data_IF_588643490940
#
_entry.id   IF_588643490940
#
_cell.length_a   1.000
_cell.length_b   1.000
_cell.length_c   1.000
_cell.angle_alpha   90.00
_cell.angle_beta   90.00
_cell.angle_gamma   90.00
#
_symmetry.space_group_name_H-M   'P 1'
#
loop_
_entity.id
_entity.type
_entity.pdbx_description
1 polymer ?
#
# COMPACT_ATOMS: atom_id res chain seq x y z
N UNK A 1 13.27 -58.15 -6.09
CA UNK A 1 14.10 -57.09 -5.52
C UNK A 1 14.19 -57.09 -4.05
N UNK A 2 15.60 -57.24 -3.20
CA UNK A 2 15.62 -57.41 -2.03
C UNK A 2 14.82 -56.58 -0.51
N UNK A 3 13.52 -56.86 0.39
CA UNK A 3 13.49 -55.83 1.32
C UNK A 3 14.08 -55.57 1.65
N UNK A 4 14.30 -53.93 1.91
CA UNK A 4 15.11 -53.38 2.20
C UNK A 4 14.50 -53.29 3.88
N UNK A 5 15.09 -54.09 4.87
CA UNK A 5 15.29 -54.04 6.43
C UNK A 5 15.37 -52.55 6.69
N UNK A 6 14.28 -51.74 6.91
CA UNK A 6 15.43 -50.56 7.76
C UNK A 6 16.26 -50.46 8.94
N UNK A 7 17.10 -50.09 8.87
CA UNK A 7 18.21 -50.15 9.96
C UNK A 7 17.32 -49.81 11.05
N UNK A 8 17.81 -50.32 12.53
CA UNK A 8 17.56 -50.56 13.68
C UNK A 8 17.24 -49.55 14.36
N UNK A 9 17.81 -48.40 14.03
CA UNK A 9 17.95 -46.78 14.39
C UNK A 9 17.26 -45.79 14.04
N UNK A 10 16.33 -46.36 12.45
CA UNK A 10 15.46 -45.30 11.69
C UNK A 10 14.77 -44.66 12.75
N UNK A 11 14.18 -43.51 13.10
CA UNK A 11 13.37 -42.89 13.95
C UNK A 11 11.76 -43.13 12.88
N UNK A 12 11.16 -43.90 14.05
CA UNK A 12 9.78 -44.15 12.97
C UNK A 12 8.47 -43.64 13.90
N UNK A 13 7.09 -43.66 13.00
CA UNK A 13 5.69 -42.95 13.55
C UNK A 13 5.58 -44.34 13.96
N UNK A 14 5.02 -44.90 15.27
CA UNK A 14 4.81 -45.92 15.55
C UNK A 14 3.03 -45.84 16.13
N UNK A 15 2.43 -46.84 14.97
CA UNK A 15 0.61 -46.83 15.44
C UNK A 15 0.73 -48.36 16.07
N UNK A 16 0.09 -48.33 17.21
CA UNK A 16 -0.74 -49.32 17.82
C UNK A 16 -2.05 -49.23 17.59
N UNK A 17 -2.96 -50.38 17.51
CA UNK A 17 -4.33 -50.27 17.83
C UNK A 17 -5.07 -49.70 17.38
N UNK A 18 -4.88 -49.10 16.07
CA UNK A 18 -5.86 -48.31 15.33
C UNK A 18 -6.95 -49.10 14.92
N UNK A 19 -7.81 -48.65 14.96
CA UNK A 19 -9.39 -48.80 14.99
C UNK A 19 -10.49 -47.95 14.18
N UNK A 20 -10.04 -46.64 14.18
CA UNK A 20 -11.14 -45.50 13.55
C UNK A 20 -11.45 -45.76 12.28
N UNK A 21 -12.81 -45.75 12.12
CA UNK A 21 -14.03 -46.02 11.33
C UNK A 21 -13.76 -47.80 10.76
N UNK A 22 -13.49 -48.34 10.02
CA UNK A 22 -13.00 -49.74 9.40
C UNK A 22 -11.51 -50.06 9.66
N UNK A 23 -10.90 -49.54 10.48
CA UNK A 23 -9.80 -50.36 10.61
C UNK A 23 -9.70 -51.45 12.03
N UNK A 24 -9.15 -52.57 11.54
CA UNK A 24 -8.87 -53.49 11.73
C UNK A 24 -8.18 -53.56 13.34
N UNK A 25 -7.85 -52.61 14.06
CA UNK A 25 -7.08 -53.08 14.90
C UNK A 25 -5.51 -53.31 14.46
N UNK A 26 -5.08 -52.14 13.71
CA UNK A 26 -4.07 -52.36 13.00
C UNK A 26 -2.93 -51.84 13.75
N UNK A 27 -2.02 -52.26 13.39
CA UNK A 27 -0.23 -51.90 14.02
C UNK A 27 0.72 -51.81 12.78
N UNK A 28 1.73 -50.65 12.81
CA UNK A 28 2.36 -50.10 11.98
C UNK A 28 3.08 -49.24 12.31
N UNK A 29 4.55 -49.69 11.63
CA UNK A 29 5.78 -48.59 11.84
C UNK A 29 6.32 -47.19 10.44
N UNK A 30 6.39 -46.50 10.27
CA UNK A 30 6.16 -45.43 9.37
C UNK A 30 7.61 -44.61 9.45
N UNK A 31 8.38 -45.33 8.87
CA UNK A 31 9.81 -44.29 8.90
C UNK A 31 9.68 -42.76 8.82
N UNK A 32 10.18 -42.34 9.62
CA UNK A 32 10.22 -40.65 9.77
C UNK A 32 11.27 -40.23 8.68
N UNK A 33 10.77 -38.71 8.07
CA UNK A 33 11.77 -38.12 7.10
C UNK A 33 11.98 -38.86 5.90
N UNK A 34 10.50 -39.42 5.48
CA UNK A 34 10.99 -40.45 4.12
C UNK A 34 9.46 -39.89 3.82
N UNK A 35 9.37 -40.10 2.38
CA UNK A 35 7.96 -40.06 1.31
C UNK A 35 7.19 -41.15 1.84
N UNK A 36 6.80 -41.61 2.41
CA UNK A 36 5.58 -42.60 2.80
C UNK A 36 4.17 -42.60 1.97
N UNK A 37 4.01 -43.53 1.36
CA UNK A 37 2.69 -43.91 0.07
C UNK A 37 1.90 -44.59 0.51
N UNK A 38 0.37 -44.09 0.99
CA UNK A 38 -0.42 -45.33 1.96
C UNK A 38 -0.97 -45.70 0.20
N UNK A 39 -1.28 -46.75 -0.36
CA UNK A 39 -2.02 -47.35 -1.22
C UNK A 39 -2.89 -48.77 -0.87
N UNK A 40 -4.14 -48.65 -1.96
CA UNK A 40 -4.89 -50.08 -1.59
C UNK A 40 -6.27 -49.81 -2.33
N UNK A 41 -7.19 -50.55 -2.34
CA UNK A 41 -8.42 -50.63 -3.03
C UNK A 41 -9.43 -49.39 -2.29
N UNK A 42 -10.26 -48.53 -3.04
CA UNK A 42 -11.29 -47.98 -2.37
C UNK A 42 -11.80 -48.55 -1.27
N UNK A 43 -12.00 -47.57 -0.36
CA UNK A 43 -12.66 -48.22 0.96
C UNK A 43 -12.00 -48.99 2.19
N UNK A 44 -10.29 -49.43 1.79
CA UNK A 44 -9.33 -50.26 2.03
C UNK A 44 -9.23 -49.78 3.62
N UNK A 45 -9.34 -48.18 3.84
CA UNK A 45 -9.39 -47.83 5.25
C UNK A 45 -7.85 -46.72 5.37
N UNK A 46 -7.55 -46.18 3.84
CA UNK A 46 -6.06 -45.25 3.85
C UNK A 46 -6.69 -43.74 4.41
N UNK A 47 -8.06 -43.33 4.04
CA UNK A 47 -8.10 -42.23 4.60
C UNK A 47 -8.89 -42.30 6.01
N UNK A 48 -9.05 -43.21 6.59
CA UNK A 48 -9.22 -43.49 7.91
C UNK A 48 -8.04 -43.52 8.29
N UNK A 49 -6.88 -44.01 7.89
CA UNK A 49 -5.48 -44.30 8.87
C UNK A 49 -4.80 -42.92 8.60
N UNK A 50 -4.85 -42.59 7.41
CA UNK A 50 -3.76 -40.80 7.09
C UNK A 50 -4.60 -39.75 7.71
N UNK A 51 -6.10 -39.59 7.65
CA UNK A 51 -6.73 -38.41 8.19
C UNK A 51 -7.14 -38.12 9.46
N UNK A 52 -8.46 -39.43 9.50
CA UNK A 52 -8.35 -39.58 10.79
C UNK A 52 -7.95 -40.21 12.00
N UNK A 53 -6.76 -40.72 11.79
CA UNK A 53 -5.82 -41.30 12.49
C UNK A 53 -4.55 -40.29 12.71
N UNK A 54 -3.76 -40.15 11.85
CA UNK A 54 -2.33 -39.52 12.12
C UNK A 54 -2.56 -38.53 11.98
N UNK A 55 -3.14 -37.49 11.21
CA UNK A 55 -3.34 -36.23 11.30
C UNK A 55 -4.36 -35.70 12.14
N UNK A 56 -5.47 -36.26 12.04
CA UNK A 56 -6.49 -35.95 13.32
C UNK A 56 -5.75 -35.86 14.97
N UNK A 57 -4.95 -37.03 15.07
CA UNK A 57 -4.04 -37.43 16.49
C UNK A 57 -2.68 -35.87 16.32
N UNK A 58 -1.79 -36.13 15.10
CA UNK A 58 -1.09 -34.91 14.82
C UNK A 58 -1.53 -33.77 15.17
N UNK A 59 -2.50 -32.94 14.78
CA UNK A 59 -3.30 -32.05 15.01
C UNK A 59 -3.47 -31.53 16.32
N UNK A 60 -4.41 -32.68 17.21
CA UNK A 60 -4.85 -32.43 18.01
C UNK A 60 -4.05 -32.02 19.09
N UNK A 61 -2.29 -33.12 19.71
CA UNK A 61 -1.59 -33.11 20.23
C UNK A 61 -0.59 -31.68 20.12
N UNK A 62 -0.58 -30.99 18.62
CA UNK A 62 -0.10 -29.85 18.90
C UNK A 62 -1.35 -28.83 19.25
N UNK A 63 -2.20 -28.38 18.67
CA UNK A 63 -3.08 -27.51 19.39
C UNK A 63 -3.15 -27.38 20.98
N UNK A 64 -3.24 -28.66 21.67
CA UNK A 64 -3.16 -29.38 23.10
C UNK A 64 -2.27 -28.14 23.86
N UNK A 65 -0.99 -28.15 22.71
CA UNK A 65 -0.30 -27.63 23.46
C UNK A 65 0.21 -26.06 23.49
N UNK A 66 -1.17 -25.44 22.65
CA UNK A 66 -0.50 -23.90 22.73
C UNK A 66 -1.58 -23.16 23.57
N UNK A 67 -2.57 -24.01 24.31
CA UNK A 67 -2.96 -22.89 25.66
C UNK A 67 -3.72 -23.69 26.31
N UNK A 68 -3.88 -23.19 27.62
CA UNK A 68 -4.86 -23.95 28.51
C UNK A 68 -6.52 -23.59 28.03
N UNK A 69 -6.64 -22.96 27.57
CA UNK A 69 -7.93 -22.81 27.18
C UNK A 69 -8.61 -23.21 25.93
N UNK A 70 -7.40 -23.40 24.99
CA UNK A 70 -7.22 -24.02 23.31
C UNK A 70 -7.49 -25.95 23.69
N UNK A 71 -7.13 -26.43 25.16
CA UNK A 71 -7.59 -27.63 25.90
C UNK A 71 -8.98 -27.96 26.07
N UNK A 72 -9.58 -26.91 26.57
CA UNK A 72 -10.84 -26.94 27.07
C UNK A 72 -12.05 -27.57 26.06
N UNK A 73 -11.59 -26.73 24.59
CA UNK A 73 -12.03 -26.71 23.49
C UNK A 73 -11.83 -28.41 22.78
N UNK A 74 -10.89 -28.53 22.62
CA UNK A 74 -10.46 -29.86 22.16
C UNK A 74 -11.04 -31.37 22.88
N UNK A 75 -11.22 -31.43 24.19
CA UNK A 75 -11.92 -32.06 25.16
C UNK A 75 -13.25 -32.50 24.48
N UNK A 76 -14.07 -31.63 23.79
CA UNK A 76 -15.10 -31.76 22.72
C UNK A 76 -15.42 -32.49 21.56
N UNK A 77 -14.13 -32.69 20.79
CA UNK A 77 -13.73 -33.37 19.43
C UNK A 77 -13.93 -34.81 20.22
N UNK A 78 -14.14 -35.37 18.79
CA UNK A 78 -13.90 -36.58 18.99
C UNK A 78 -12.43 -37.25 18.57
N UNK A 79 -11.86 -37.99 19.65
CA UNK A 79 -10.54 -38.31 19.86
C UNK A 79 -10.31 -39.78 18.81
N UNK A 80 -9.36 -40.04 17.53
CA UNK A 80 -9.38 -40.50 16.90
C UNK A 80 -9.32 -42.10 17.67
N UNK A 81 -9.64 -43.78 17.39
CA UNK A 81 -9.97 -44.73 18.16
C UNK A 81 -8.74 -44.87 17.89
N UNK A 82 -7.40 -45.06 18.49
CA UNK A 82 -5.85 -45.85 18.65
C UNK A 82 -5.84 -46.01 19.94
N UNK A 83 -4.90 -47.00 20.31
CA UNK A 83 -4.44 -47.12 21.62
C UNK A 83 -3.05 -46.62 22.10
N UNK A 84 -2.26 -46.38 21.14
CA UNK A 84 -0.88 -45.47 21.44
C UNK A 84 -0.16 -44.73 19.72
N UNK A 85 0.26 -43.79 19.64
CA UNK A 85 1.03 -43.34 18.58
C UNK A 85 2.42 -42.65 19.04
N UNK A 86 3.03 -42.92 18.88
CA UNK A 86 4.59 -42.26 19.34
C UNK A 86 5.22 -42.03 17.47
N UNK A 87 5.91 -40.87 17.98
CA UNK A 87 7.23 -39.97 17.21
C UNK A 87 6.22 -39.20 15.93
N UNK A 88 5.01 -38.92 16.62
CA UNK A 88 4.00 -38.41 15.49
C UNK A 88 4.30 -36.67 15.40
N UNK A 89 4.78 -36.07 14.46
CA UNK A 89 4.83 -34.89 14.37
C UNK A 89 3.37 -34.04 14.69
N UNK A 90 3.67 -32.38 14.63
CA UNK A 90 2.30 -31.68 13.90
C UNK A 90 2.52 -31.96 12.85
N UNK A 91 0.84 -32.07 12.34
CA UNK A 91 0.29 -32.40 11.25
C UNK A 91 -0.35 -31.45 10.48
N UNK A 92 0.05 -31.72 8.98
CA UNK A 92 -0.44 -30.42 8.14
C UNK A 92 -1.32 -31.30 7.24
N UNK A 93 -2.74 -31.05 6.75
CA UNK A 93 -3.73 -31.56 6.14
C UNK A 93 -3.22 -30.97 4.24
N UNK A 94 -3.33 -31.49 2.90
CA UNK A 94 -3.36 -30.97 1.95
C UNK A 94 -4.15 -31.37 0.97
N UNK A 95 -5.41 -31.47 1.33
CA UNK A 95 -6.73 -31.88 0.54
C UNK A 95 -7.49 -31.14 -0.65
N UNK A 96 -7.83 -31.65 -1.03
CA UNK A 96 -8.28 -31.28 -2.55
C UNK A 96 -10.04 -30.71 -2.34
N UNK A 97 -10.08 -30.07 -0.66
CA UNK A 97 -11.41 -29.87 -0.55
C UNK A 97 -11.70 -28.23 -0.80
N UNK A 98 -12.62 -27.66 -1.83
CA UNK A 98 -12.45 -26.35 -2.05
C UNK A 98 -12.61 -25.85 -1.12
N UNK A 99 -11.27 -24.31 -0.64
CA UNK A 99 -10.71 -23.77 0.02
C UNK A 99 -11.67 -22.42 -0.27
N UNK A 100 -13.10 -22.52 0.55
CA UNK A 100 -13.94 -21.14 0.45
C UNK A 100 -14.54 -20.72 -1.12
N UNK A 101 -15.74 -20.54 -1.01
CA UNK A 101 -16.85 -20.42 -2.30
C UNK A 101 -16.61 -18.80 -1.96
N UNK A 102 -16.08 -17.70 -0.92
CA UNK A 102 -16.21 -16.75 -0.93
C UNK A 102 -16.59 -15.47 -2.65
N UNK A 103 -16.76 -14.77 -2.73
CA UNK A 103 -16.53 -14.39 -4.15
C UNK A 103 -15.73 -13.35 -3.85
N UNK A 104 -15.33 -12.43 -2.56
CA UNK A 104 -13.86 -11.85 -2.55
C UNK A 104 -12.66 -12.30 -2.66
N UNK A 105 -12.31 -13.72 -2.11
CA UNK A 105 -11.57 -14.75 -1.91
C UNK A 105 -10.77 -14.90 -3.94
N UNK A 106 -9.23 -14.30 -3.90
CA UNK A 106 -8.88 -14.60 -5.23
C UNK A 106 -7.54 -15.58 -4.97
N UNK A 107 -6.91 -16.22 -6.28
CA UNK A 107 -5.85 -16.73 -5.88
C UNK A 107 -4.85 -16.10 -5.10
N UNK A 108 -4.85 -14.51 -5.13
CA UNK A 108 -3.82 -13.29 -5.20
C UNK A 108 -3.76 -12.89 -2.86
N UNK A 109 -5.39 -13.20 -2.97
CA UNK A 109 -5.75 -13.34 -1.10
C UNK A 109 -5.31 -14.80 -0.95
N UNK A 110 -5.24 -16.41 -1.19
CA UNK A 110 -5.14 -17.09 -0.39
C UNK A 110 -3.70 -17.32 -0.46
N UNK A 111 -3.08 -16.90 -1.26
CA UNK A 111 -1.63 -17.17 -1.60
C UNK A 111 -0.90 -15.82 -1.44
N UNK A 112 -1.61 -14.70 -0.25
CA UNK A 112 -1.13 -13.53 0.43
C UNK A 112 -0.33 -12.49 -0.37
N UNK A 113 -0.14 -12.80 -2.00
CA UNK A 113 0.29 -12.05 -2.65
C UNK A 113 -0.14 -10.91 -2.88
N UNK A 114 -1.28 -10.86 -3.01
CA UNK A 114 -2.21 -9.55 -2.83
C UNK A 114 -1.56 -8.33 -1.69
N UNK A 115 -1.37 -9.04 -0.28
CA UNK A 115 -1.05 -8.49 0.86
C UNK A 115 0.58 -7.49 0.55
N UNK A 116 1.23 -8.59 -0.19
CA UNK A 116 2.88 -8.06 -0.49
C UNK A 116 2.55 -7.04 -1.69
N UNK A 117 2.14 -7.02 -2.81
CA UNK A 117 1.46 -6.36 -3.60
C UNK A 117 1.20 -4.70 -3.18
N UNK A 118 -0.21 -4.62 -2.14
CA UNK A 118 -0.36 -3.80 -1.27
C UNK A 118 0.66 -3.15 -0.68
N UNK A 119 1.61 -3.98 -0.16
CA UNK A 119 2.44 -3.05 0.35
C UNK A 119 3.70 -2.70 -0.54
N UNK A 120 3.52 -3.13 -1.72
CA UNK A 120 5.00 -2.30 -2.57
C UNK A 120 4.21 -1.50 -3.24
N UNK A 121 3.17 -1.23 -3.61
CA UNK A 121 2.41 -0.09 -4.51
C UNK A 121 2.19 0.68 -3.28
N UNK A 122 2.09 1.01 -1.98
CA UNK A 122 1.79 1.88 -0.72
C UNK A 122 3.64 2.24 -0.98
N UNK A 123 4.66 1.62 -1.17
CA UNK A 123 5.88 1.88 -0.20
C UNK A 123 6.61 3.03 -1.89
N UNK A 124 6.26 2.02 -2.69
CA UNK A 124 7.08 2.40 -4.13
C UNK A 124 6.27 2.96 -5.12
N UNK A 125 5.01 2.72 -5.13
CA UNK A 125 4.02 3.42 -6.65
C UNK A 125 4.04 4.74 -6.30
N UNK A 126 4.66 5.78 -7.22
CA UNK A 126 3.82 7.12 -7.63
C UNK A 126 2.38 6.95 -7.92
N UNK A 127 2.06 7.62 -7.03
CA UNK A 127 0.52 8.20 -7.22
C UNK A 127 0.20 9.47 -8.69
N UNK A 128 -0.90 9.35 -8.98
CA UNK A 128 -1.18 10.47 -10.13
C UNK A 128 -2.18 10.67 -10.20
N UNK A 129 -2.24 11.92 -10.79
CA UNK A 129 -3.52 12.12 -10.65
C UNK A 129 -4.38 12.19 -11.84
N UNK A 130 -5.44 11.19 -11.44
CA UNK A 130 -6.43 10.79 -13.01
C UNK A 130 -6.97 11.54 -13.79
N UNK A 131 -6.99 12.82 -13.38
CA UNK A 131 -7.55 13.83 -15.03
C UNK A 131 -5.91 14.44 -15.39
N UNK A 132 -5.04 14.90 -14.93
CA UNK A 132 -3.42 15.65 -15.33
C UNK A 132 -2.49 14.25 -15.51
N UNK A 133 -2.18 13.15 -14.90
CA UNK A 133 -1.30 12.16 -15.53
C UNK A 133 -0.19 12.90 -14.28
N UNK A 134 -0.66 13.72 -13.73
CA UNK A 134 0.75 14.06 -12.99
C UNK A 134 1.22 13.06 -11.93
N UNK A 135 2.56 13.59 -11.59
CA UNK A 135 3.06 12.31 -10.64
C UNK A 135 2.44 13.65 -9.22
N UNK A 136 1.80 13.03 -8.35
CA UNK A 136 1.67 13.15 -6.60
C UNK A 136 2.38 12.93 -6.21
N UNK A 137 3.35 14.31 -6.19
CA UNK A 137 5.09 14.49 -4.85
C UNK A 137 4.92 15.51 -4.01
N UNK A 138 5.27 15.09 -3.18
CA UNK A 138 5.24 16.12 -1.83
C UNK A 138 7.14 16.46 -2.00
N UNK A 139 6.69 17.87 -2.45
CA UNK A 139 8.24 18.39 -2.30
C UNK A 139 8.86 19.60 -0.91
N UNK A 140 9.56 19.11 -0.54
CA UNK A 140 10.45 20.52 0.62
C UNK A 140 10.37 21.43 0.11
N UNK A 141 10.27 22.97 0.27
CA UNK A 141 10.82 24.10 -0.14
C UNK A 141 12.23 23.62 -0.44
N UNK A 142 13.26 23.05 0.40
CA UNK A 142 14.69 23.02 -0.30
C UNK A 142 14.68 22.40 -1.58
N UNK A 143 13.62 21.10 -1.76
CA UNK A 143 13.88 20.73 -2.94
C UNK A 143 13.25 21.39 -4.59
N UNK A 144 12.12 22.64 -4.09
CA UNK A 144 11.26 23.16 -4.81
C UNK A 144 12.67 24.26 -5.46
N UNK A 145 13.41 25.37 -4.33
CA UNK A 145 14.53 25.69 -4.42
C UNK A 145 15.83 25.73 -5.26
N UNK A 146 15.66 23.76 -4.43
CA UNK A 146 17.10 23.41 -5.82
C UNK A 146 16.60 22.91 -6.96
N UNK A 147 15.46 22.57 -7.34
CA UNK A 147 15.09 22.79 -8.56
C UNK A 147 15.08 23.77 -9.98
N UNK A 148 14.80 25.35 -8.94
CA UNK A 148 14.71 26.28 -9.43
C UNK A 148 16.25 26.89 -9.62
N UNK A 149 17.39 26.79 -9.02
CA UNK A 149 18.33 27.25 -9.04
C UNK A 149 19.33 26.19 -9.76
N UNK A 150 18.23 25.12 -10.16
CA UNK A 150 18.81 23.94 -11.00
C UNK A 150 18.81 24.78 -12.66
N UNK A 151 17.64 25.69 -13.07
CA UNK A 151 17.95 26.65 -14.71
C UNK A 151 19.46 27.07 -14.80
N UNK A 152 18.78 27.64 -15.91
CA UNK A 152 20.35 28.30 -16.73
C UNK A 152 20.20 29.77 -15.23
N UNK A 153 21.47 30.18 -15.51
CA UNK A 153 21.98 31.59 -14.55
C UNK A 153 21.07 32.80 -15.50
N UNK A 154 20.72 33.63 -14.46
CA UNK A 154 19.86 34.97 -14.99
C UNK A 154 18.50 34.73 -15.71
N UNK A 155 18.25 33.35 -15.45
CA UNK A 155 16.72 33.19 -15.79
C UNK A 155 15.56 33.98 -14.70
N UNK A 156 14.74 34.74 -15.68
CA UNK A 156 13.90 35.74 -14.81
C UNK A 156 12.88 34.55 -14.50
N UNK A 157 12.41 34.48 -13.12
CA UNK A 157 11.40 33.89 -12.60
C UNK A 157 10.34 34.57 -11.68
N UNK A 158 9.00 34.02 -11.85
CA UNK A 158 8.18 34.88 -10.93
C UNK A 158 7.41 33.30 -10.34
N UNK A 159 7.62 33.85 -9.10
CA UNK A 159 6.97 33.13 -7.84
C UNK A 159 5.46 33.59 -7.89
N UNK A 160 4.30 32.32 -8.19
CA UNK A 160 2.91 32.64 -8.62
C UNK A 160 2.36 31.46 -7.16
N UNK A 161 1.35 32.29 -6.08
CA UNK A 161 0.21 31.00 -5.53
C UNK A 161 -0.60 30.85 -6.05
N UNK A 162 -0.75 29.97 -6.51
CA UNK A 162 -2.31 29.33 -7.39
C UNK A 162 -3.35 29.39 -6.38
N UNK A 163 -4.07 30.39 -6.39
CA UNK A 163 -5.38 30.40 -5.05
C UNK A 163 -6.61 29.87 -5.83
N UNK A 164 -7.03 29.92 -6.97
CA UNK A 164 -7.98 29.49 -7.36
C UNK A 164 -7.71 29.21 -8.79
N UNK A 165 -8.46 28.22 -8.78
CA UNK A 165 -8.17 27.01 -10.39
C UNK A 165 -9.64 26.57 -10.94
N UNK A 166 -9.51 26.91 -11.88
CA UNK A 166 -10.77 26.83 -12.41
C UNK A 166 -12.70 26.55 -12.01
N UNK A 167 -12.73 27.54 -11.27
CA UNK A 167 -13.81 27.93 -10.51
C UNK A 167 -14.40 28.94 -10.91
N UNK A 168 -15.83 28.98 -10.55
CA UNK A 168 -16.64 29.87 -11.06
C UNK A 168 -16.70 31.21 -9.73
N UNK A 169 -16.51 32.59 -10.77
CA UNK A 169 -16.77 33.19 -9.32
C UNK A 169 -16.24 35.15 -9.96
N UNK A 170 -17.15 36.02 -9.44
CA UNK A 170 -16.19 37.29 -9.26
C UNK A 170 -15.16 37.64 -8.53
N UNK A 171 -14.43 36.75 -7.30
CA UNK A 171 -13.48 36.80 -6.75
C UNK A 171 -13.13 38.14 -6.07
N UNK A 172 -13.72 38.91 -5.96
CA UNK A 172 -13.74 40.56 -5.36
C UNK A 172 -13.00 40.39 -3.75
N UNK A 173 -13.38 40.00 -2.81
CA UNK A 173 -12.97 39.89 -1.25
C UNK A 173 -12.18 39.35 -1.53
N UNK A 174 -11.65 38.09 -2.31
CA UNK A 174 -10.22 37.58 -2.51
C UNK A 174 -8.68 38.55 -2.97
N UNK A 175 -9.36 39.46 -3.67
CA UNK A 175 -8.61 40.38 -4.12
C UNK A 175 -8.64 41.09 -3.22
N UNK A 176 -9.49 41.64 -2.29
CA UNK A 176 -9.21 42.78 -1.62
C UNK A 176 -8.39 41.75 0.03
N UNK A 177 -8.43 40.89 0.20
CA UNK A 177 -7.57 40.01 1.32
C UNK A 177 -6.39 39.67 1.30
N UNK A 178 -5.93 39.74 -0.42
CA UNK A 178 -4.67 39.86 -0.32
C UNK A 178 -4.42 41.17 -0.58
N UNK A 179 -5.23 41.81 -0.91
CA UNK A 179 -4.23 43.46 -0.71
C UNK A 179 -4.50 43.87 0.61
N UNK A 180 -4.66 43.35 1.24
CA UNK A 180 -4.78 43.71 2.99
C UNK A 180 -3.11 43.07 3.45
N UNK A 181 -3.14 41.93 3.06
CA UNK A 181 -1.34 41.69 3.35
C UNK A 181 -0.79 42.05 2.74
N UNK A 182 -1.08 42.86 1.89
CA UNK A 182 0.12 43.21 0.99
C UNK A 182 0.53 43.00 -0.34
N UNK A 183 0.06 42.41 -1.38
CA UNK A 183 0.10 41.82 -2.40
C UNK A 183 -0.51 42.88 -3.55
N UNK A 184 0.13 43.29 -4.91
CA UNK A 184 -0.39 44.11 -5.33
C UNK A 184 -0.37 43.71 -6.96
N UNK A 185 0.20 42.22 -6.87
CA UNK A 185 -0.17 41.80 -8.17
C UNK A 185 -0.59 40.12 -8.50
N UNK A 186 -1.45 40.20 -9.40
CA UNK A 186 -2.01 39.16 -9.99
C UNK A 186 -1.92 38.95 -11.54
N UNK A 187 -1.88 37.19 -11.34
CA UNK A 187 -2.33 36.74 -12.58
C UNK A 187 -3.46 36.56 -12.76
N UNK A 188 -4.15 36.49 -13.50
CA UNK A 188 -5.78 36.27 -13.82
C UNK A 188 -5.97 36.06 -15.14
N UNK A 189 -6.51 34.57 -15.70
CA UNK A 189 -6.46 34.03 -16.68
C UNK A 189 -4.87 34.30 -17.76
N UNK A 190 -4.03 34.01 -17.19
CA UNK A 190 -2.39 33.96 -17.94
C UNK A 190 -2.05 35.65 -17.56
N UNK A 191 -2.95 36.39 -17.72
CA UNK A 191 -2.46 37.90 -17.78
C UNK A 191 -2.05 38.66 -16.68
N UNK A 192 -1.38 39.22 -16.00
CA UNK A 192 -0.69 39.85 -15.13
C UNK A 192 -1.00 41.53 -15.19
N UNK A 193 -2.25 41.33 -13.43
CA UNK A 193 -2.86 42.60 -13.54
C UNK A 193 -2.11 43.33 -12.55
N UNK A 194 -1.83 44.68 -11.76
CA UNK A 194 -1.71 45.80 -10.56
C UNK A 194 -3.31 45.44 -10.29
N UNK A 195 -3.53 45.67 -8.77
CA UNK A 195 -4.47 45.34 -8.06
C UNK A 195 -5.36 46.51 -8.31
N UNK A 196 -4.96 48.00 -8.89
CA UNK A 196 -5.86 49.03 -8.88
C UNK A 196 -6.37 48.97 -10.82
N UNK A 197 -5.91 48.11 -11.56
CA UNK A 197 -6.41 47.73 -12.76
C UNK A 197 -6.88 46.37 -12.93
N UNK A 198 -7.20 45.54 -12.31
CA UNK A 198 -7.79 44.18 -12.11
C UNK A 198 -9.36 43.90 -13.26
N UNK A 199 -9.28 43.15 -13.88
CA UNK A 199 -10.69 42.85 -14.85
C UNK A 199 -11.66 42.97 -14.10
N UNK A 200 -12.90 43.38 -14.22
CA UNK A 200 -14.35 42.74 -13.48
C UNK A 200 -14.28 41.36 -13.91
N UNK A 201 -13.88 40.48 -13.25
CA UNK A 201 -14.12 39.11 -13.84
C UNK A 201 -16.14 38.48 -13.39
N UNK A 202 -16.05 37.84 -14.72
CA UNK A 202 -18.15 37.35 -14.55
C UNK A 202 -17.99 36.04 -13.72
N UNK A 203 -19.35 36.08 -12.98
CA UNK A 203 -19.73 35.14 -11.78
C UNK A 203 -19.90 33.61 -12.64
N UNK A 204 -20.47 33.63 -14.07
CA UNK A 204 -20.88 32.45 -14.93
C UNK A 204 -19.40 32.39 -15.14
N UNK A 205 -18.58 32.47 -15.77
CA UNK A 205 -17.11 32.24 -16.43
C UNK A 205 -16.12 31.22 -15.23
N UNK A 206 -15.23 30.64 -15.70
CA UNK A 206 -14.31 29.98 -14.60
C UNK A 206 -13.15 30.94 -14.83
N UNK A 207 -12.23 30.69 -13.71
CA UNK A 207 -11.35 31.76 -14.25
C UNK A 207 -10.12 31.34 -12.46
N UNK A 208 -8.58 31.63 -13.45
CA UNK A 208 -7.71 30.94 -13.05
C UNK A 208 -6.95 32.40 -12.13
N UNK A 209 -6.61 32.06 -10.96
CA UNK A 209 -6.26 33.60 -10.13
C UNK A 209 -4.61 33.16 -9.34
N UNK A 210 -3.65 33.37 -10.14
CA UNK A 210 -2.89 33.51 -9.01
C UNK A 210 -2.36 34.79 -8.17
N UNK A 211 -1.50 34.78 -7.21
CA UNK A 211 -1.26 35.94 -6.72
C UNK A 211 -0.06 35.92 -7.24
N UNK A 212 1.01 36.95 -7.25
CA UNK A 212 2.35 37.29 -7.50
C UNK A 212 3.20 37.63 -6.55
N UNK A 213 3.48 36.30 -5.38
CA UNK A 213 4.58 36.37 -4.60
C UNK A 213 5.65 37.49 -4.71
N UNK A 214 6.97 36.99 -5.50
CA UNK A 214 8.37 37.53 -5.93
C UNK A 214 8.35 37.09 -7.63
N UNK A 215 9.44 38.80 -7.55
CA UNK A 215 10.03 38.11 -9.29
C UNK A 215 12.06 38.34 -8.53
N UNK A 216 11.96 37.40 -9.37
CA UNK A 216 13.57 37.01 -8.99
C UNK A 216 14.47 36.59 -9.63
N UNK A 217 15.84 36.73 -10.45
CA UNK A 217 16.62 36.39 -11.32
C UNK A 217 17.35 34.54 -10.61
N UNK A 218 17.57 33.32 -11.00
CA UNK A 218 18.12 32.67 -10.72
C UNK A 218 19.52 33.08 -10.60
N UNK A 219 20.04 33.02 -9.45
CA UNK A 219 21.65 33.70 -9.39
C UNK A 219 21.63 32.51 -7.81
N UNK A 220 22.88 32.00 -7.27
CA UNK A 220 23.52 31.09 -6.15
C UNK A 220 23.44 32.15 -4.58
N UNK A 221 23.35 33.77 -4.95
CA UNK A 221 23.39 34.45 -3.71
C UNK A 221 21.57 34.67 -3.63
N UNK A 222 20.48 34.16 -4.47
CA UNK A 222 19.19 34.20 -4.13
C UNK A 222 19.08 33.43 -2.94
N UNK A 223 19.39 32.42 -2.90
CA UNK A 223 18.88 30.43 -2.52
C UNK A 223 17.64 31.35 -0.91
N UNK A 224 17.86 32.30 -0.21
CA UNK A 224 16.77 32.29 1.02
C UNK A 224 16.02 33.10 0.48
N UNK A 225 16.47 34.06 0.23
CA UNK A 225 14.72 35.02 -0.65
C UNK A 225 14.18 33.84 -1.56
N UNK A 226 14.58 33.00 -2.30
CA UNK A 226 13.63 31.83 -3.14
C UNK A 226 12.83 31.12 -2.12
N UNK A 227 13.74 30.64 -1.05
CA UNK A 227 13.09 29.76 0.30
C UNK A 227 11.69 30.32 0.46
N UNK A 228 11.73 31.92 1.38
CA UNK A 228 11.06 32.69 1.69
C UNK A 228 9.56 32.65 0.84
N UNK A 229 10.08 33.10 -0.44
CA UNK A 229 8.90 33.06 -1.59
C UNK A 229 8.28 32.29 -1.47
N UNK A 230 9.03 30.65 -1.92
CA UNK A 230 8.25 29.58 -1.73
C UNK A 230 7.31 29.35 -0.34
N UNK A 231 7.55 29.33 0.31
CA UNK A 231 7.07 29.48 2.10
C UNK A 231 6.12 30.46 1.70
N UNK A 232 5.87 32.11 1.46
CA UNK A 232 5.05 32.79 1.30
C UNK A 232 3.80 32.26 0.58
N UNK A 233 4.25 31.48 -1.02
CA UNK A 233 3.16 31.06 -1.82
C UNK A 233 2.43 29.80 -1.43
N UNK A 234 3.27 28.25 -0.73
CA UNK A 234 2.57 27.62 -0.05
C UNK A 234 1.71 28.10 0.73
N UNK A 235 1.80 28.81 1.89
CA UNK A 235 0.50 29.05 2.45
C UNK A 235 -0.25 30.03 2.13
N UNK A 236 -0.64 30.40 1.41
CA UNK A 236 -1.50 31.20 0.61
C UNK A 236 -2.28 30.11 -0.18
N UNK A 237 -1.39 29.38 -0.83
CA UNK A 237 -2.38 28.69 -2.17
C UNK A 237 -2.43 27.06 -1.34
N UNK A 238 -2.88 26.85 -0.29
CA UNK A 238 -2.67 25.75 0.50
C UNK A 238 -1.77 24.62 -0.27
N UNK A 239 -0.38 24.93 0.16
CA UNK A 239 0.54 24.40 -0.39
C UNK A 239 0.80 23.94 -1.79
N UNK A 240 0.56 25.08 -2.21
CA UNK A 240 0.97 24.88 -4.07
C UNK A 240 1.73 25.93 -4.37
N UNK A 241 2.53 25.78 -5.26
CA UNK A 241 2.95 26.93 -5.61
C UNK A 241 3.31 26.97 -7.22
N UNK A 242 4.11 28.12 -8.02
CA UNK A 242 4.32 28.00 -9.23
C UNK A 242 5.28 28.52 -9.44
N UNK A 243 6.40 28.39 -10.36
CA UNK A 243 7.80 29.41 -10.77
C UNK A 243 7.43 29.19 -12.62
N UNK A 244 6.68 30.45 -12.88
CA UNK A 244 6.98 31.04 -14.53
C UNK A 244 8.42 31.59 -14.88
N UNK A 245 8.77 30.88 -16.03
CA UNK A 245 10.01 31.69 -16.81
C UNK A 245 9.24 32.43 -17.44
N UNK A 246 9.73 34.07 -17.08
CA UNK A 246 9.47 35.27 -17.51
C UNK A 246 9.84 35.27 -19.20
N UNK A 247 10.75 35.04 -19.49
CA UNK A 247 11.81 35.16 -20.79
C UNK A 247 10.91 33.59 -22.09
N UNK A 248 10.83 32.21 -21.18
CA UNK A 248 10.06 31.35 -22.06
C UNK A 248 8.56 30.86 -21.64
N UNK A 249 8.06 31.54 -20.55
CA UNK A 249 6.79 31.23 -20.19
C UNK A 249 6.63 29.72 -20.08
N UNK A 250 7.83 29.08 -19.59
CA UNK A 250 7.30 27.53 -19.33
C UNK A 250 7.45 27.39 -17.90
N UNK A 251 6.32 26.74 -17.17
CA UNK A 251 5.60 26.64 -15.94
C UNK A 251 6.45 25.48 -15.20
N UNK A 252 6.95 25.79 -13.77
CA UNK A 252 7.37 24.69 -12.73
C UNK A 252 6.19 24.66 -11.87
N UNK A 253 5.46 23.44 -12.10
CA UNK A 253 4.40 23.25 -10.38
C UNK A 253 5.13 22.80 -9.84
N UNK A 254 4.64 22.94 -8.39
CA UNK A 254 4.99 22.26 -7.12
C UNK A 254 4.07 22.15 -6.35
N UNK A 255 4.09 21.62 -5.24
CA UNK A 255 2.98 20.71 -4.04
C UNK A 255 4.14 20.32 -2.95
N UNK A 256 3.28 21.15 -1.78
CA UNK A 256 4.12 20.56 -0.63
C UNK A 256 3.40 19.36 -0.20
N UNK A 257 2.22 19.44 -0.39
CA UNK A 257 1.39 18.03 -0.27
C UNK A 257 1.42 16.87 -1.22
N UNK A 258 1.06 15.74 -0.79
CA UNK A 258 0.78 14.64 -2.02
C UNK A 258 -0.69 15.07 -2.96
N UNK A 259 -0.67 15.84 -3.53
CA UNK A 259 -1.34 17.09 -4.04
C UNK A 259 -1.20 17.24 -5.86
N UNK A 260 -2.07 17.78 -6.34
CA UNK A 260 -2.07 17.55 -7.85
C UNK A 260 -2.07 19.09 -8.03
N UNK A 261 -0.86 19.33 -8.74
CA UNK A 261 -0.55 20.85 -8.77
C UNK A 261 -1.60 21.78 -9.25
N UNK A 262 -2.70 20.93 -10.10
CA UNK A 262 -3.97 21.57 -11.30
C UNK A 262 -4.89 21.78 -10.41
N UNK A 263 -5.47 20.48 -10.32
CA UNK A 263 -6.99 20.33 -9.96
C UNK A 263 -6.87 20.55 -8.37
N UNK A 264 -5.85 20.25 -7.17
CA UNK A 264 -5.99 20.33 -5.91
C UNK A 264 -6.76 18.92 -5.55
N UNK A 265 -6.28 17.50 -6.41
CA UNK A 265 -7.21 16.21 -5.87
C UNK A 265 -5.54 15.91 -5.21
N UNK A 266 -5.56 15.33 -4.15
CA UNK A 266 -5.06 14.33 -3.02
C UNK A 266 -5.16 13.30 -2.61
N UNK A 267 -4.53 12.71 -2.54
CA UNK A 267 -4.38 11.72 -1.50
C UNK A 267 -3.82 11.58 -0.43
N UNK A 268 -4.78 11.35 0.94
CA UNK A 268 -3.50 11.40 2.25
C UNK A 268 -2.76 10.21 2.12
N UNK A 269 -1.71 10.28 2.94
CA UNK A 269 -0.64 9.33 3.30
C UNK A 269 -0.83 8.17 4.55
N UNK A 270 -0.59 7.77 3.65
CA UNK A 270 -1.60 5.98 4.38
C UNK A 270 -0.50 5.52 5.73
#
# INVERSE_FOLDING_TARGET
MPRSELPPETPAIRVRGARTHNLKNIDLDLPRERLVVITGLSGSGKSSLAFDTLYAEGQRRYVESLSAYARQFLQLMDKPDVDVIEGLSPAISIEQKATSHNPRSTVGTITEIHDYLRLLYARAGTPYCPDHDLPLDAQSVGQMVDAVLGLPEDTRLMVLAPVVRDRKGEFAELFADMQAQGYVRFRVDGTVHEFDELPKLKKTEKHDIDVVVDRLKTRSDVKQRVAESFEAALRIADGRAIALEMDGGKEHLFSSKFACPICSYSIPEL
#
